data_IF_022115303255
#
_entry.id   IF_022115303255
#
_cell.length_a   1.000
_cell.length_b   1.000
_cell.length_c   1.000
_cell.angle_alpha   90.00
_cell.angle_beta   90.00
_cell.angle_gamma   90.00
#
_symmetry.space_group_name_H-M   'P 1'
#
loop_
_entity.id
_entity.type
_entity.pdbx_description
1 polymer ?
#
# COMPACT_ATOMS: atom_id res chain seq x y z
N UNK A 1 16.78 6.26 5.93
CA UNK A 1 15.55 6.06 5.68
C UNK A 1 15.13 6.94 5.44
N UNK A 2 13.86 6.82 4.39
CA UNK A 2 13.43 8.73 3.29
C UNK A 2 12.50 9.11 4.67
N UNK A 3 12.70 10.36 5.27
CA UNK A 3 11.76 11.14 6.42
C UNK A 3 10.39 10.96 6.38
N UNK A 4 10.34 10.90 4.70
CA UNK A 4 8.44 10.52 4.54
C UNK A 4 7.86 9.80 5.16
N UNK A 5 8.99 8.65 5.01
CA UNK A 5 8.71 7.00 5.96
C UNK A 5 8.39 7.28 7.38
N UNK A 6 9.12 8.20 7.80
CA UNK A 6 9.22 7.85 9.68
C UNK A 6 7.99 7.60 10.06
N UNK A 7 6.66 8.42 9.45
CA UNK A 7 5.47 8.24 10.69
C UNK A 7 5.19 6.48 10.36
N UNK A 8 5.55 5.58 9.76
CA UNK A 8 4.81 4.65 9.32
C UNK A 8 6.01 3.48 10.97
N UNK A 9 5.16 3.01 10.71
CA UNK A 9 5.98 1.06 11.50
C UNK A 9 7.03 0.93 10.94
N UNK A 10 8.14 0.49 11.28
CA UNK A 10 9.44 0.13 10.97
C UNK A 10 8.89 -1.47 10.28
N UNK A 11 8.44 -1.97 10.12
CA UNK A 11 8.17 -2.80 9.61
C UNK A 11 7.27 -2.21 7.83
N UNK A 12 6.67 -1.68 7.98
CA UNK A 12 5.80 -1.01 6.80
C UNK A 12 6.92 -0.24 6.14
N UNK A 13 7.72 0.19 6.74
CA UNK A 13 8.62 1.37 6.52
C UNK A 13 9.88 0.47 5.64
N UNK A 14 9.87 -1.02 6.44
CA UNK A 14 11.04 -2.10 5.47
C UNK A 14 10.49 -2.30 4.16
N UNK A 15 9.21 -2.61 4.15
CA UNK A 15 8.29 -3.44 2.92
C UNK A 15 8.10 -2.65 2.10
N UNK A 16 7.75 -1.28 2.41
CA UNK A 16 8.07 -0.37 1.15
C UNK A 16 9.56 -0.08 0.72
N UNK A 17 10.31 0.26 1.63
CA UNK A 17 11.83 0.11 0.74
C UNK A 17 12.00 -1.06 -0.09
N UNK A 18 11.75 -2.29 0.71
CA UNK A 18 11.95 -3.59 0.12
C UNK A 18 11.50 -3.55 -1.55
N UNK A 19 10.31 -3.01 -1.65
CA UNK A 19 9.01 -2.80 -3.19
C UNK A 19 9.83 -2.12 -3.24
N UNK A 20 10.14 -1.19 -3.21
CA UNK A 20 11.00 -0.27 -4.67
C UNK A 20 11.78 -0.27 -5.13
N UNK A 21 12.83 -1.34 -3.89
CA UNK A 21 14.64 -1.85 -4.35
C UNK A 21 13.89 -2.55 -6.18
N UNK A 22 12.94 -3.61 -5.29
CA UNK A 22 12.68 -4.77 -6.26
C UNK A 22 12.08 -4.61 -7.99
N UNK A 23 11.01 -3.71 -7.58
CA UNK A 23 10.47 -2.73 -9.12
C UNK A 23 11.60 -2.22 -9.24
N UNK A 24 12.21 -1.06 -8.87
CA UNK A 24 13.61 -1.19 -10.06
C UNK A 24 14.54 -1.81 -10.48
N UNK A 25 14.84 -2.89 -9.88
CA UNK A 25 15.71 -3.84 -10.27
C UNK A 25 15.12 -4.62 -11.43
N UNK A 26 13.87 -4.76 -11.14
CA UNK A 26 12.68 -5.52 -13.01
C UNK A 26 12.75 -4.33 -13.74
N UNK A 27 12.81 -3.22 -13.36
CA UNK A 27 12.51 -1.95 -14.20
C UNK A 27 14.29 -1.53 -15.06
N UNK A 28 15.52 -1.77 -14.95
CA UNK A 28 16.51 -1.76 -15.21
C UNK A 28 17.08 -2.47 -16.48
N UNK A 29 16.23 -3.85 -17.02
CA UNK A 29 16.13 -4.49 -17.62
C UNK A 29 16.16 -3.73 -19.29
N UNK A 30 15.80 -2.31 -19.16
CA UNK A 30 15.32 -1.47 -20.29
C UNK A 30 16.87 -0.85 -20.42
N UNK A 31 17.85 -0.89 -21.03
CA UNK A 31 19.50 -0.33 -21.77
C UNK A 31 18.90 1.18 -21.87
N UNK A 32 18.17 1.68 -21.03
CA UNK A 32 18.08 3.61 -21.72
C UNK A 32 19.15 4.08 -20.55
N UNK A 33 20.08 5.17 -21.08
CA UNK A 33 21.01 5.75 -19.88
C UNK A 33 20.50 7.17 -19.26
N UNK A 34 18.97 7.55 -20.46
CA UNK A 34 19.02 8.71 -20.54
C UNK A 34 17.52 9.01 -19.77
N UNK A 35 16.93 8.34 -18.87
CA UNK A 35 15.74 9.25 -17.67
C UNK A 35 16.02 8.99 -16.27
N UNK A 36 16.81 9.98 -15.42
CA UNK A 36 16.57 10.05 -14.21
C UNK A 36 15.74 10.37 -13.71
N UNK A 37 14.59 10.26 -14.59
CA UNK A 37 12.96 10.44 -13.93
C UNK A 37 12.14 9.10 -13.79
N UNK A 38 12.74 8.15 -12.99
CA UNK A 38 11.72 6.68 -12.56
C UNK A 38 10.72 7.36 -12.04
N UNK A 39 9.31 7.55 -12.74
CA UNK A 39 8.25 7.53 -11.93
C UNK A 39 8.19 5.99 -11.69
N UNK A 40 8.21 5.12 -10.79
CA UNK A 40 7.81 4.33 -9.98
C UNK A 40 6.16 3.99 -10.29
N UNK A 41 6.00 3.46 -11.35
CA UNK A 41 4.30 2.64 -11.07
C UNK A 41 4.55 1.15 -11.13
N UNK A 42 4.29 1.04 -9.88
CA UNK A 42 3.07 0.94 -9.13
C UNK A 42 2.73 2.09 -8.20
N UNK A 43 1.69 2.46 -7.19
CA UNK A 43 1.32 3.23 -6.45
C UNK A 43 1.19 2.06 -5.17
N UNK A 44 1.43 2.19 -3.92
CA UNK A 44 0.80 1.65 -2.78
C UNK A 44 -0.26 2.32 -2.09
N UNK A 45 -1.32 1.92 -1.40
CA UNK A 45 -2.18 2.09 -0.62
C UNK A 45 -1.82 1.59 0.64
N UNK A 46 -1.22 1.97 2.11
CA UNK A 46 -1.07 1.44 2.86
C UNK A 46 -1.97 1.65 3.99
N UNK A 47 -2.63 0.70 4.93
CA UNK A 47 -3.15 0.57 6.07
C UNK A 47 -2.67 0.77 7.27
N UNK A 48 -2.84 1.45 8.59
CA UNK A 48 -1.94 1.59 9.50
C UNK A 48 -2.95 1.20 10.68
N UNK A 49 -3.49 -0.18 10.69
CA UNK A 49 -4.44 -1.05 11.66
C UNK A 49 -4.12 -0.47 13.35
N UNK A 50 -5.34 -0.15 13.69
CA UNK A 50 -5.32 -0.15 15.08
C UNK A 50 -6.82 -1.36 15.49
N UNK A 51 -6.02 -2.05 15.58
CA UNK A 51 -6.50 -3.71 16.06
C UNK A 51 -6.85 -3.45 17.13
N UNK A 52 -7.23 -2.52 18.04
CA UNK A 52 -8.25 -2.83 19.62
C UNK A 52 -9.71 -1.54 18.89
N UNK A 53 -9.05 -0.77 18.63
CA UNK A 53 -10.68 0.30 17.51
C UNK A 53 -11.18 -1.22 17.04
N UNK A 54 -10.61 -2.07 15.75
CA UNK A 54 -11.41 -2.88 14.83
C UNK A 54 -11.99 -4.11 15.83
N UNK A 55 -11.19 -4.85 16.78
CA UNK A 55 -11.91 -5.56 17.67
C UNK A 55 -13.21 -5.32 18.47
N UNK A 56 -12.85 -3.47 18.79
CA UNK A 56 -14.13 -3.21 19.94
C UNK A 56 -15.28 -2.76 19.12
N UNK A 57 -15.31 -2.68 17.81
CA UNK A 57 -16.20 -2.41 16.93
C UNK A 57 -17.10 -3.85 15.83
N UNK A 58 -16.62 -4.80 16.48
CA UNK A 58 -16.71 -6.62 16.28
C UNK A 58 -16.49 -6.58 15.02
N UNK A 59 -15.72 -5.71 14.15
CA UNK A 59 -15.61 -5.85 12.36
C UNK A 59 -14.25 -6.87 11.88
N UNK A 60 -14.33 -7.53 11.22
CA UNK A 60 -13.29 -8.64 11.02
C UNK A 60 -12.37 -8.18 10.02
N UNK A 61 -11.06 -8.04 10.07
CA UNK A 61 -9.93 -7.32 8.98
C UNK A 61 -9.60 -7.66 8.11
N UNK A 62 -10.53 -9.32 7.65
CA UNK A 62 -10.23 -9.52 6.77
C UNK A 62 -11.55 -9.42 5.80
N UNK A 63 -12.72 -9.03 6.28
CA UNK A 63 -13.98 -8.22 5.39
C UNK A 63 -13.00 -7.31 4.79
N UNK A 64 -12.51 -6.00 5.61
CA UNK A 64 -12.07 -4.57 5.10
C UNK A 64 -10.75 -4.71 3.70
N UNK A 65 -9.69 -6.32 3.76
CA UNK A 65 -8.69 -6.13 3.05
C UNK A 65 -9.62 -7.21 1.90
N UNK A 66 -10.66 -7.78 1.69
CA UNK A 66 -11.32 -8.36 0.95
C UNK A 66 -12.30 -7.31 -0.08
N UNK A 67 -12.55 -6.60 0.77
CA UNK A 67 -13.71 -5.29 -0.19
C UNK A 67 -12.18 -4.35 -0.80
N UNK A 68 -10.79 -4.10 -0.38
CA UNK A 68 -9.86 -3.74 -1.65
C UNK A 68 -9.36 -4.37 -2.43
N UNK A 69 -9.28 -5.71 -2.17
CA UNK A 69 -9.17 -6.78 -3.39
C UNK A 69 -10.08 -7.10 -3.88
N UNK A 70 -11.32 -6.28 -3.97
CA UNK A 70 -12.15 -6.13 -4.91
C UNK A 70 -12.03 -5.40 -6.13
N UNK A 71 -11.16 -4.42 -5.39
CA UNK A 71 -10.71 -3.46 -6.70
C UNK A 71 -10.12 -3.66 -8.05
N UNK A 72 -10.25 -4.18 -9.13
CA UNK A 72 -9.54 -4.28 -9.93
C UNK A 72 -8.37 -3.46 -10.19
N UNK A 73 -6.92 -4.22 -10.82
CA UNK A 73 -5.67 -3.20 -10.22
C UNK A 73 -4.70 -2.85 -8.92
N UNK A 74 -5.93 -3.40 -7.59
CA UNK A 74 -4.97 -3.19 -6.73
C UNK A 74 -4.82 -5.11 -5.79
N UNK A 75 -3.80 -5.18 -5.44
CA UNK A 75 -2.93 -6.84 -4.95
C UNK A 75 -2.57 -6.30 -3.96
N UNK A 76 -2.81 -7.12 -2.45
CA UNK A 76 -1.61 -6.77 -1.33
C UNK A 76 -0.30 -7.33 -1.96
N UNK A 77 0.34 -6.78 -1.16
CA UNK A 77 1.86 -6.56 -1.20
C UNK A 77 2.20 -8.12 -1.02
N UNK A 78 2.97 -8.52 -1.86
CA UNK A 78 3.26 -10.57 -1.76
C UNK A 78 4.65 -10.03 -1.05
N UNK A 79 5.12 -11.03 -0.09
CA UNK A 79 6.15 -11.14 0.37
C UNK A 79 7.34 -12.24 0.38
N UNK A 80 8.31 -12.20 -0.29
CA UNK A 80 9.15 -13.48 -0.55
C UNK A 80 10.15 -13.00 0.36
N UNK A 81 10.50 -14.63 1.18
CA UNK A 81 11.47 -14.61 1.90
C UNK A 81 12.96 -15.45 1.46
N UNK A 82 13.82 -14.81 0.78
CA UNK A 82 14.66 -15.85 1.11
C UNK A 82 15.28 -16.08 2.41
N UNK A 83 15.50 -17.98 1.92
CA UNK A 83 15.93 -18.61 3.16
C UNK A 83 17.37 -20.14 2.68
N UNK A 84 17.65 -19.65 3.03
CA UNK A 84 19.04 -20.73 2.72
C UNK A 84 18.99 -22.49 1.69
N UNK A 85 17.40 -22.21 2.14
CA UNK A 85 16.89 -23.66 1.28
C UNK A 85 15.77 -23.01 -0.08
N UNK A 86 15.68 -21.39 -0.43
CA UNK A 86 15.04 -21.12 -1.42
C UNK A 86 14.20 -20.22 -0.83
N UNK A 87 13.20 -19.52 -1.59
CA UNK A 87 12.58 -18.80 -1.57
C UNK A 87 11.07 -19.19 -1.40
N UNK A 88 10.59 -18.87 0.23
CA UNK A 88 9.08 -19.21 0.89
C UNK A 88 8.47 -17.84 0.40
N UNK A 89 7.45 -18.15 -0.31
CA UNK A 89 6.18 -17.65 -0.32
C UNK A 89 5.39 -16.95 1.33
N UNK A 90 5.39 -16.06 1.75
CA UNK A 90 4.64 -15.67 3.11
C UNK A 90 3.16 -14.74 3.04
N UNK A 91 2.27 -15.10 3.63
CA UNK A 91 0.79 -15.00 3.85
C UNK A 91 1.04 -13.31 2.98
N UNK A 92 0.85 -12.72 2.02
CA UNK A 92 0.74 -11.60 1.36
C UNK A 92 0.05 -10.41 2.66
N UNK A 93 1.07 -9.30 2.09
CA UNK A 93 0.02 -8.23 3.27
C UNK A 93 -1.13 -7.92 3.99
N UNK A 94 -1.59 -8.00 4.61
CA UNK A 94 -2.66 -7.28 5.86
C UNK A 94 -2.60 -5.89 5.56
N UNK A 95 -1.89 -5.31 5.20
CA UNK A 95 -1.56 -3.50 5.25
C UNK A 95 -0.98 -2.66 4.16
N UNK A 96 -0.42 -3.31 2.93
CA UNK A 96 -0.10 -2.65 2.13
C UNK A 96 -0.31 -3.12 0.87
N UNK A 97 -0.90 -2.49 -0.32
CA UNK A 97 -1.77 -3.12 -1.16
C UNK A 97 -0.87 -2.08 -2.39
N UNK A 98 -0.33 -3.16 -4.09
CA UNK A 98 -0.05 -2.46 -4.97
C UNK A 98 -1.02 -2.04 -5.53
N UNK A 99 -1.27 -0.49 -6.12
CA UNK A 99 -1.87 -0.44 -6.94
C UNK A 99 -1.41 0.22 -8.28
N UNK A 100 -2.00 -0.90 -9.24
CA UNK A 100 -1.66 -0.40 -10.29
C UNK A 100 -2.96 0.15 -11.64
N UNK A 101 -2.08 0.43 -12.80
CA UNK A 101 -3.47 1.57 -13.60
C UNK A 101 -4.03 0.18 -14.83
N UNK A 102 -4.87 -0.07 -14.77
CA UNK A 102 -5.99 -0.98 -15.35
C UNK A 102 -6.20 -0.22 -17.01
N UNK A 103 -7.12 -0.80 -17.75
CA UNK A 103 -7.52 -0.43 -19.08
C UNK A 103 -8.88 0.85 -18.77
N UNK A 104 -9.52 0.76 -17.25
CA UNK A 104 -10.58 1.20 -17.22
C UNK A 104 -10.66 2.84 -16.97
N UNK A 105 -9.30 2.72 -15.79
CA UNK A 105 -9.28 3.37 -14.70
C UNK A 105 -7.61 3.29 -13.88
N UNK A 106 -6.58 4.59 -13.66
CA UNK A 106 -5.87 5.01 -13.11
C UNK A 106 -5.69 4.36 -11.79
N UNK A 107 -4.62 4.42 -10.89
CA UNK A 107 -4.12 4.10 -9.87
C UNK A 107 -4.88 4.86 -8.68
N UNK A 108 -4.50 6.23 -9.14
CA UNK A 108 -5.37 7.32 -8.37
C UNK A 108 -7.04 7.09 -8.10
N UNK A 109 -7.20 6.73 -9.31
CA UNK A 109 -8.82 6.88 -9.19
C UNK A 109 -9.41 5.51 -8.60
N UNK A 110 -8.36 4.76 -8.77
CA UNK A 110 -8.94 3.46 -7.54
C UNK A 110 -8.08 3.56 -6.62
N UNK A 111 -7.12 4.17 -5.93
CA UNK A 111 -7.06 4.68 -4.63
C UNK A 111 -8.13 5.09 -3.90
N UNK A 112 -8.37 6.58 -4.65
CA UNK A 112 -9.82 7.31 -4.38
C UNK A 112 -11.29 6.91 -3.82
N UNK A 113 -11.93 5.43 -5.13
CA UNK A 113 -12.68 4.73 -5.04
C UNK A 113 -12.65 3.89 -3.97
N UNK A 114 -11.53 2.99 -3.79
CA UNK A 114 -11.10 2.05 -2.81
C UNK A 114 -11.28 2.92 -1.02
N UNK A 115 -10.86 4.25 -1.30
CA UNK A 115 -11.10 4.81 0.23
C UNK A 115 -12.44 5.20 0.07
N UNK A 116 -13.30 6.12 -0.97
CA UNK A 116 -14.42 6.50 -0.59
C UNK A 116 -15.86 5.34 -0.45
N UNK A 117 -15.23 4.41 -1.08
CA UNK A 117 -15.97 2.84 -0.23
C UNK A 117 -15.71 2.24 1.03
N UNK A 118 -14.61 2.45 1.54
CA UNK A 118 -14.09 2.24 3.04
C UNK A 118 -15.12 3.42 3.99
N UNK A 119 -14.41 4.50 3.44
CA UNK A 119 -15.49 5.60 4.22
C UNK A 119 -16.95 5.45 4.22
N UNK A 120 -17.42 4.88 3.39
CA UNK A 120 -19.49 4.31 3.35
C UNK A 120 -19.88 3.61 4.17
N UNK A 121 -18.53 1.90 3.96
CA UNK A 121 -19.05 1.24 5.28
C UNK A 121 -19.00 1.31 6.45
N UNK A 122 -17.83 1.98 6.81
CA UNK A 122 -17.13 1.88 8.44
C UNK A 122 -16.76 3.39 8.75
N UNK A 123 -17.21 4.33 8.26
CA UNK A 123 -16.50 5.63 9.00
C UNK A 123 -17.93 5.77 9.68
N UNK A 124 -17.74 6.32 11.01
CA UNK A 124 -18.62 7.05 12.13
C UNK A 124 -18.05 7.90 12.67
N UNK A 125 -18.68 8.93 12.74
CA UNK A 125 -18.15 10.17 13.80
C UNK A 125 -18.56 9.49 14.81
N UNK A 126 -17.61 10.20 15.28
CA UNK A 126 -17.27 10.16 17.19
C UNK A 126 -16.94 9.52 17.79
N UNK A 127 -16.62 8.13 17.13
CA UNK A 127 -15.87 6.68 17.51
C UNK A 127 -14.45 6.75 16.82
N UNK A 128 -13.65 5.77 17.56
CA UNK A 128 -12.56 5.58 17.60
C UNK A 128 -12.17 5.40 16.06
N UNK A 129 -11.09 5.45 15.47
CA UNK A 129 -10.98 5.10 14.17
C UNK A 129 -10.56 3.81 14.05
N UNK A 130 -10.77 2.55 12.87
CA UNK A 130 -9.70 1.47 12.85
C UNK A 130 -8.56 1.80 12.42
N UNK A 131 -7.89 2.86 11.85
CA UNK A 131 -7.19 3.12 11.69
C UNK A 131 -6.76 4.34 10.73
N UNK A 132 -5.27 4.26 9.67
CA UNK A 132 -4.96 5.38 8.67
C UNK A 132 -4.96 4.83 7.54
N UNK A 133 -5.80 5.29 6.58
CA UNK A 133 -4.99 5.51 4.82
C UNK A 133 -4.20 5.88 4.09
N UNK A 134 -3.03 5.29 3.71
CA UNK A 134 -1.95 6.07 2.82
C UNK A 134 -1.86 6.00 1.96
N UNK A 135 -1.96 6.43 0.56
CA UNK A 135 -0.92 6.98 -0.93
C UNK A 135 -0.18 7.15 -0.80
N UNK A 136 0.73 6.15 -0.92
CA UNK A 136 2.50 6.12 -0.91
C UNK A 136 3.25 5.97 -2.49
N UNK A 137 3.74 7.03 -3.27
CA UNK A 137 4.53 6.91 -4.48
C UNK A 137 5.66 7.17 -4.70
N UNK A 138 6.31 6.34 -5.17
CA UNK A 138 7.74 6.94 -5.71
C UNK A 138 8.05 7.89 -6.53
N UNK A 139 8.80 8.97 -6.12
CA UNK A 139 8.64 9.69 -6.97
C UNK A 139 9.88 9.94 -7.79
N UNK A 140 11.24 9.42 -6.77
CA UNK A 140 12.61 9.70 -7.21
C UNK A 140 13.23 8.54 -6.38
N UNK A 141 14.44 8.39 -6.41
CA UNK A 141 15.16 7.31 -5.57
C UNK A 141 15.10 7.86 -4.09
N UNK A 142 14.67 6.98 -3.63
CA UNK A 142 14.69 7.32 -1.55
C UNK A 142 13.47 8.38 -1.84
N UNK A 143 12.79 8.79 -2.21
CA UNK A 143 11.71 9.43 -1.93
C UNK A 143 10.63 9.46 -2.26
N UNK A 144 9.69 9.46 -1.11
CA UNK A 144 8.42 8.64 -1.19
C UNK A 144 7.77 9.74 -1.10
N UNK A 145 6.29 10.22 -2.04
CA UNK A 145 5.32 11.18 -1.11
C UNK A 145 4.18 10.09 -0.51
N UNK A 146 3.50 11.18 0.56
CA UNK A 146 3.04 10.37 1.33
C UNK A 146 1.46 11.34 1.50
N UNK A 147 0.21 10.81 1.52
CA UNK A 147 -0.64 11.56 1.00
C UNK A 147 -1.91 10.56 1.90
N UNK A 148 -2.26 11.06 3.25
CA UNK A 148 -3.24 10.58 4.29
C UNK A 148 -4.28 11.02 3.63
N UNK A 149 -5.30 10.22 3.46
CA UNK A 149 -6.73 9.94 3.45
C UNK A 149 -7.87 10.36 5.01
N UNK A 150 -7.85 11.23 5.28
CA UNK A 150 -8.59 11.45 6.60
C UNK A 150 -9.83 10.62 6.70
N UNK A 151 -10.30 10.64 7.58
CA UNK A 151 -11.74 10.15 8.05
C UNK A 151 -12.40 8.96 6.99
N UNK A 152 -11.38 8.09 7.05
CA UNK A 152 -11.70 6.54 6.19
C UNK A 152 -12.42 5.81 6.89
N UNK A 153 -12.12 5.46 8.27
CA UNK A 153 -12.92 4.74 9.47
C UNK A 153 -13.96 5.32 10.46
#
# INVERSE_FOLDING_TARGET
MPDSLARFKKEIQKNIIEWFETTKNNNNDRNDPEEDDYNIDPSLLVIEWDDNAIRNRGIQKNNIIAVIQGFNGCQPLQRNIDTNVGTNNVAPSGSIFIITDTRTADKRQIAEDIVLLLRQMYFQRGTVSMGRVYEVEATRKGFFDVKEFREVF
#
